data_IF_129430724219
#
_entry.id   IF_129430724219
#
_cell.length_a   1.000
_cell.length_b   1.000
_cell.length_c   1.000
_cell.angle_alpha   90.00
_cell.angle_beta   90.00
_cell.angle_gamma   90.00
#
_symmetry.space_group_name_H-M   'P 1'
#
loop_
_entity.id
_entity.type
_entity.pdbx_description
1 polymer ?
#
# COMPACT_ATOMS: atom_id res chain seq x y z
N UNK A 1 4.77 12.15 20.34
CA UNK A 1 5.42 12.64 19.14
C UNK A 1 4.42 11.87 18.28
N UNK A 2 3.97 12.16 17.71
CA UNK A 2 3.16 11.27 16.59
C UNK A 2 3.44 10.72 15.17
N UNK A 3 3.65 9.76 14.80
CA UNK A 3 3.71 9.05 13.21
C UNK A 3 2.33 8.87 12.74
N UNK A 4 2.45 9.36 11.21
CA UNK A 4 1.26 8.87 10.60
C UNK A 4 1.67 7.56 10.05
N UNK A 5 1.41 6.05 10.38
CA UNK A 5 1.21 4.79 9.48
C UNK A 5 0.40 4.32 9.07
N UNK A 6 0.55 2.62 8.48
CA UNK A 6 -0.90 2.16 8.39
C UNK A 6 -2.11 1.81 8.98
N UNK A 7 -1.60 2.07 10.24
CA UNK A 7 -2.65 1.42 11.28
C UNK A 7 -3.75 2.89 11.58
N UNK A 8 -2.85 3.62 12.11
CA UNK A 8 -3.58 5.17 12.03
C UNK A 8 -4.51 5.18 10.63
N UNK A 9 -3.83 5.25 9.57
CA UNK A 9 -4.74 5.10 8.27
C UNK A 9 -5.88 4.34 8.52
N UNK A 10 -5.65 2.61 8.89
CA UNK A 10 -6.68 1.97 9.07
C UNK A 10 -8.06 2.25 9.65
N UNK A 11 -7.78 2.76 11.05
CA UNK A 11 -8.53 2.89 12.39
C UNK A 11 -9.21 4.19 11.73
N UNK A 12 -8.32 5.49 11.42
CA UNK A 12 -8.87 6.71 11.05
C UNK A 12 -9.63 7.00 10.06
N UNK A 13 -10.03 5.96 8.78
CA UNK A 13 -11.08 6.29 8.15
C UNK A 13 -11.45 5.17 7.11
N UNK A 14 -12.03 4.26 8.47
CA UNK A 14 -12.71 2.63 7.96
C UNK A 14 -12.45 2.30 7.04
N UNK A 15 -11.39 1.69 7.04
CA UNK A 15 -10.81 0.76 6.16
C UNK A 15 -11.68 -0.64 6.80
N UNK A 16 -12.52 -1.28 5.95
CA UNK A 16 -13.53 -2.52 6.32
C UNK A 16 -12.76 -3.54 6.28
N UNK A 17 -11.68 -3.49 5.17
CA UNK A 17 -11.40 -5.24 4.82
C UNK A 17 -9.41 -4.79 5.02
N UNK A 18 -9.29 -5.66 5.39
CA UNK A 18 -7.61 -5.64 5.56
C UNK A 18 -7.09 -7.10 6.61
N UNK A 19 -6.11 -7.44 6.73
CA UNK A 19 -5.25 -8.78 6.67
C UNK A 19 -3.99 -8.60 6.98
N UNK A 20 -3.62 -9.25 8.73
CA UNK A 20 -2.45 -9.27 8.85
C UNK A 20 -1.57 -10.18 8.28
N UNK A 21 -0.35 -9.86 8.02
CA UNK A 21 0.51 -10.43 7.33
C UNK A 21 1.75 -11.35 8.42
N UNK A 22 1.18 -11.21 9.54
CA UNK A 22 2.11 -11.43 10.84
C UNK A 22 2.59 -13.29 10.40
N UNK A 23 1.32 -14.02 9.60
CA UNK A 23 1.69 -15.43 10.01
C UNK A 23 3.03 -15.61 9.15
N UNK A 24 2.97 -14.43 8.23
CA UNK A 24 4.91 -14.90 7.42
C UNK A 24 5.65 -14.26 7.83
N UNK A 25 5.74 -13.87 9.53
CA UNK A 25 6.97 -12.92 9.74
C UNK A 25 6.98 -11.33 9.14
N UNK A 26 5.92 -10.83 8.87
CA UNK A 26 5.82 -9.57 8.59
C UNK A 26 4.80 -9.05 9.06
N UNK A 27 5.75 -7.53 9.83
CA UNK A 27 4.52 -6.94 10.52
C UNK A 27 4.02 -5.72 9.46
N UNK A 28 2.87 -5.72 9.34
CA UNK A 28 1.84 -4.72 8.23
C UNK A 28 0.71 -6.04 7.90
N UNK A 29 0.12 -4.93 6.95
CA UNK A 29 -1.51 -5.52 6.29
C UNK A 29 -1.27 -5.52 5.06
N UNK A 30 -2.36 -6.46 4.20
CA UNK A 30 -2.79 -6.72 3.11
C UNK A 30 -3.74 -6.17 2.74
N UNK A 31 -4.14 -5.61 1.45
CA UNK A 31 -5.40 -4.89 1.12
C UNK A 31 -6.20 -5.64 0.33
N UNK A 32 -7.54 -5.41 -0.22
CA UNK A 32 -8.39 -6.23 -1.50
C UNK A 32 -7.79 -4.93 -2.40
N UNK A 33 -8.26 -4.41 -3.87
CA UNK A 33 -7.56 -3.86 -5.06
C UNK A 33 -8.25 -2.34 -4.05
N UNK A 34 -10.09 -2.53 -3.85
CA UNK A 34 -10.74 -1.18 -3.37
C UNK A 34 -9.98 -0.24 -2.07
N UNK A 35 -9.87 -1.60 -1.42
CA UNK A 35 -9.45 -0.92 0.00
C UNK A 35 -7.66 -0.11 -0.41
N UNK A 36 -6.65 -1.02 -1.27
CA UNK A 36 -5.81 -0.26 -1.16
C UNK A 36 -5.55 1.35 -2.15
N UNK A 37 -6.52 0.80 -2.76
CA UNK A 37 -6.86 2.17 -3.48
C UNK A 37 -7.64 3.77 -2.86
N UNK A 38 -8.50 3.58 -1.92
CA UNK A 38 -8.83 3.79 -0.78
C UNK A 38 -8.15 4.55 0.27
N UNK A 39 -6.46 3.75 0.55
CA UNK A 39 -5.36 4.27 1.08
C UNK A 39 -4.73 5.38 0.05
N UNK A 40 -4.22 4.97 -0.95
CA UNK A 40 -3.48 5.96 -1.79
C UNK A 40 -4.77 7.01 -1.85
N UNK A 41 -5.29 7.46 -1.84
CA UNK A 41 -6.25 8.48 -2.12
C UNK A 41 -5.81 9.52 -0.96
N UNK A 42 -6.03 8.60 0.62
CA UNK A 42 -6.03 9.29 1.67
C UNK A 42 -4.36 9.56 1.90
N UNK A 43 -3.65 8.98 1.56
CA UNK A 43 -2.13 8.97 1.50
C UNK A 43 -1.58 10.60 0.56
N UNK A 44 -2.52 11.02 -0.36
CA UNK A 44 -2.35 11.98 -1.61
C UNK A 44 -3.08 13.41 -0.86
N UNK A 45 -4.10 13.06 0.18
CA UNK A 45 -4.40 14.08 1.12
C UNK A 45 -3.82 14.52 1.67
N UNK A 46 -3.21 13.45 2.95
CA UNK A 46 -2.64 13.32 3.91
C UNK A 46 -0.81 13.90 3.41
N UNK A 47 -0.79 14.20 2.65
CA UNK A 47 0.62 14.67 1.63
C UNK A 47 1.77 13.73 1.72
N UNK A 48 1.35 12.07 2.22
CA UNK A 48 2.24 11.05 2.67
C UNK A 48 2.76 10.33 1.49
N UNK A 49 4.03 9.90 1.17
CA UNK A 49 4.49 9.03 0.37
C UNK A 49 4.36 7.81 0.49
N UNK A 50 4.27 7.10 -0.58
CA UNK A 50 4.27 5.96 -0.57
C UNK A 50 5.39 4.96 -1.26
N UNK A 51 6.33 4.61 -0.51
CA UNK A 51 7.87 4.11 -1.20
C UNK A 51 7.28 3.27 -2.24
N UNK A 52 6.42 2.23 -1.94
CA UNK A 52 5.76 0.79 -2.82
C UNK A 52 4.93 -0.12 -2.06
N UNK A 53 5.14 -1.31 -2.41
CA UNK A 53 4.82 -2.31 -1.68
C UNK A 53 4.92 -3.56 -2.39
N UNK A 54 3.98 -4.40 -1.63
CA UNK A 54 4.16 -6.14 -2.61
C UNK A 54 2.87 -6.23 -2.56
N UNK A 55 2.66 -7.35 -3.32
CA UNK A 55 1.37 -8.15 -3.69
C UNK A 55 1.20 -9.53 -3.11
N UNK A 56 0.22 -10.40 -2.74
CA UNK A 56 0.24 -11.40 -1.73
C UNK A 56 -0.93 -11.74 -2.75
N UNK A 57 -1.66 -13.17 -2.72
CA UNK A 57 -2.47 -13.92 -3.45
C UNK A 57 -3.67 -14.63 -1.95
N UNK A 58 -4.45 -14.21 -1.89
CA UNK A 58 -5.51 -15.37 -1.11
C UNK A 58 -6.00 -16.21 -1.48
N UNK A 59 -5.86 -17.56 -1.61
CA UNK A 59 -6.18 -18.77 -2.31
C UNK A 59 -6.76 -19.87 -1.10
N UNK A 60 -8.12 -19.95 -1.38
CA UNK A 60 -8.60 -21.03 0.13
C UNK A 60 -8.45 -20.23 0.99
N UNK A 61 -8.60 -19.17 1.52
CA UNK A 61 -8.48 -18.63 2.61
C UNK A 61 -6.95 -18.54 3.12
N UNK A 62 -6.14 -18.65 2.62
CA UNK A 62 -4.53 -18.51 3.03
C UNK A 62 -3.72 -17.63 2.01
N UNK A 63 -3.42 -17.08 2.75
CA UNK A 63 -2.40 -15.75 1.97
C UNK A 63 -0.75 -15.97 1.79
N UNK A 64 -0.35 -15.78 0.94
CA UNK A 64 0.57 -15.95 0.24
C UNK A 64 1.34 -15.13 -0.73
N UNK A 65 2.82 -15.54 -0.15
CA UNK A 65 3.48 -14.39 -0.84
C UNK A 65 3.67 -14.50 -2.63
N UNK A 66 3.02 -13.31 -3.75
CA UNK A 66 3.13 -13.74 -4.94
C UNK A 66 4.40 -13.50 -5.39
N UNK A 67 5.75 -12.73 -4.94
CA UNK A 67 6.58 -12.60 -5.55
C UNK A 67 6.62 -11.31 -6.22
N UNK A 68 5.01 -10.45 -6.33
CA UNK A 68 4.99 -9.37 -7.12
C UNK A 68 5.29 -7.88 -6.28
N UNK A 69 5.70 -6.83 -6.55
CA UNK A 69 6.40 -5.58 -5.99
C UNK A 69 6.33 -4.30 -6.87
N UNK A 70 6.00 -3.51 -6.15
CA UNK A 70 6.57 -2.08 -7.36
C UNK A 70 7.34 -1.22 -6.32
N UNK A 71 7.96 -0.13 -6.43
CA UNK A 71 8.63 0.47 -5.69
C UNK A 71 8.89 2.32 -6.59
N UNK A 72 9.06 2.94 -5.81
CA UNK A 72 9.19 4.59 -6.33
C UNK A 72 10.22 5.67 -5.81
N UNK A 73 11.53 5.58 -6.95
CA UNK A 73 12.56 6.05 -6.21
C UNK A 73 12.41 7.81 -6.60
N UNK A 74 12.51 8.67 -5.48
CA UNK A 74 12.53 10.01 -5.81
C UNK A 74 13.70 10.40 -6.24
N UNK A 75 13.15 11.57 -7.33
CA UNK A 75 14.22 12.08 -7.63
C UNK A 75 14.77 13.30 -7.28
N UNK A 76 15.99 13.63 -7.57
CA UNK A 76 16.84 14.69 -6.50
C UNK A 76 16.09 16.11 -6.56
N UNK A 77 15.64 16.29 -7.79
CA UNK A 77 15.06 17.47 -7.97
C UNK A 77 13.70 17.72 -7.89
N UNK A 78 12.74 16.49 -7.40
CA UNK A 78 11.22 16.69 -7.57
C UNK A 78 10.91 17.51 -5.97
N UNK A 79 10.48 18.22 -5.93
CA UNK A 79 9.86 18.60 -4.31
C UNK A 79 9.13 17.39 -3.73
N UNK A 80 9.32 17.81 -2.56
CA UNK A 80 8.22 16.50 -1.67
C UNK A 80 7.09 16.98 -2.08
N UNK A 81 6.33 17.53 -2.18
CA UNK A 81 4.60 17.78 -3.25
C UNK A 81 4.95 17.18 -4.51
N UNK A 82 5.47 16.82 -4.92
CA UNK A 82 5.98 15.87 -6.31
C UNK A 82 5.81 14.78 -6.24
N UNK A 83 7.05 14.62 -5.25
CA UNK A 83 7.27 12.72 -4.80
C UNK A 83 5.80 12.52 -4.41
N UNK A 84 5.44 12.77 -3.56
CA UNK A 84 4.00 12.44 -2.80
C UNK A 84 3.28 12.19 -3.88
N UNK A 85 3.10 13.17 -4.71
CA UNK A 85 2.13 12.88 -6.02
C UNK A 85 2.40 11.78 -7.24
N UNK A 86 3.41 11.56 -7.26
CA UNK A 86 4.37 11.02 -8.44
C UNK A 86 4.16 9.09 -7.60
N UNK A 87 4.99 9.31 -6.64
CA UNK A 87 4.62 7.98 -5.74
C UNK A 87 3.15 7.23 -5.26
N UNK A 88 2.53 8.38 -5.42
CA UNK A 88 0.63 7.55 -5.02
C UNK A 88 0.15 7.52 -6.67
N UNK A 89 0.65 8.30 -7.57
CA UNK A 89 0.17 7.81 -8.56
C UNK A 89 0.83 6.65 -9.12
N UNK A 90 1.95 6.54 -9.04
CA UNK A 90 2.70 5.06 -9.32
C UNK A 90 1.93 3.96 -8.99
N UNK A 91 1.44 4.05 -7.27
CA UNK A 91 1.38 2.48 -6.58
C UNK A 91 -0.06 2.69 -7.41
N UNK A 92 -1.16 3.60 -7.57
CA UNK A 92 -2.26 4.02 -8.02
C UNK A 92 -2.53 2.89 -9.31
N UNK A 93 -1.25 3.34 -10.48
CA UNK A 93 -1.46 2.61 -11.63
C UNK A 93 -1.09 1.42 -11.37
N UNK A 94 -0.27 1.33 -10.60
CA UNK A 94 0.28 -0.72 -10.26
C UNK A 94 -0.80 -1.33 -10.16
N UNK A 95 -1.45 -1.06 -9.00
CA UNK A 95 -2.93 -1.56 -8.50
C UNK A 95 -3.83 -1.92 -8.91
N UNK A 96 -4.10 -1.00 -10.26
CA UNK A 96 -5.15 -0.96 -11.34
C UNK A 96 -4.96 -1.57 -12.39
N UNK A 97 -3.41 -1.96 -13.02
CA UNK A 97 -3.12 -2.94 -13.86
C UNK A 97 -3.09 -4.06 -13.38
N UNK A 98 -2.67 -4.59 -12.44
CA UNK A 98 -2.26 -5.67 -11.32
C UNK A 98 -2.88 -6.50 -12.00
N UNK A 99 -2.63 -8.15 -13.18
CA UNK A 99 -2.93 -8.98 -13.25
C UNK A 99 -2.58 -10.21 -13.06
N UNK A 100 -3.38 -11.13 -11.76
CA UNK A 100 -2.63 -12.52 -12.06
C UNK A 100 -3.14 -13.37 -11.99
N UNK A 101 -3.58 -14.30 -13.06
CA UNK A 101 -4.61 -15.24 -13.65
C UNK A 101 -4.79 -16.72 -12.27
N UNK A 102 -3.36 -17.08 -11.87
CA UNK A 102 -3.28 -17.85 -11.10
C UNK A 102 -3.43 -17.48 -9.63
N UNK A 103 -4.10 -16.28 -9.73
CA UNK A 103 -4.47 -15.87 -7.97
C UNK A 103 -6.30 -15.62 -8.13
N UNK A 104 -6.58 -16.28 -6.95
CA UNK A 104 -7.85 -15.93 -6.91
C UNK A 104 -8.36 -14.42 -6.28
N UNK A 105 -7.46 -14.02 -5.65
CA UNK A 105 -7.86 -12.58 -5.29
C UNK A 105 -6.32 -11.67 -4.95
N UNK A 106 -6.14 -11.02 -5.64
CA UNK A 106 -4.60 -10.27 -5.27
C UNK A 106 -4.97 -9.11 -3.78
N UNK A 107 -4.28 -9.13 -3.22
CA UNK A 107 -3.88 -8.69 -1.95
C UNK A 107 -2.57 -7.43 -2.42
N UNK A 108 -2.75 -6.31 -1.69
CA UNK A 108 -1.64 -5.53 -1.96
C UNK A 108 -1.49 -4.80 -0.12
N UNK A 109 0.39 -4.79 -0.44
CA UNK A 109 0.62 -4.39 1.17
C UNK A 109 0.99 -2.73 0.35
N UNK A 110 0.93 -2.00 1.23
CA UNK A 110 1.98 -0.62 0.88
C UNK A 110 2.33 -0.16 1.82
N UNK A 111 3.60 0.24 0.93
CA UNK A 111 5.16 1.17 2.26
C UNK A 111 4.65 2.12 2.48
N UNK A 112 4.47 3.09 3.38
CA UNK A 112 4.31 4.28 3.37
C UNK A 112 5.67 5.13 4.34
N UNK A 113 5.87 6.05 3.79
CA UNK A 113 6.99 7.23 4.47
C UNK A 113 6.53 7.73 5.62
N UNK A 114 7.14 6.80 6.88
CA UNK A 114 6.18 7.44 8.28
C UNK A 114 6.75 9.00 8.60
N UNK A 115 5.71 9.81 9.56
CA UNK A 115 5.90 10.62 9.47
C UNK A 115 5.69 11.19 10.58
N UNK A 116 6.81 12.44 11.29
CA UNK A 116 7.15 12.67 12.45
C UNK A 116 6.84 13.85 12.90
N UNK A 117 5.69 14.00 13.82
CA UNK A 117 5.32 15.41 14.07
C UNK A 117 5.58 16.23 15.24
#
# INVERSE_FOLDING_TARGET
MEKSDIMSIIQDNNISEYYSLKHLGIEGYAFPEQEALKIVQICKLLVIPILGGDVYSMNNSTIENSDDNWYYDRTQSESYYNYVQNSCNRSESYIRAYKNHSCDKPLFSLVIEEQLK
#
